data_IF_921347865365
#
_entry.id   IF_921347865365
#
_cell.length_a   1.000
_cell.length_b   1.000
_cell.length_c   1.000
_cell.angle_alpha   90.00
_cell.angle_beta   90.00
_cell.angle_gamma   90.00
#
_symmetry.space_group_name_H-M   'P 1'
#
loop_
_entity.id
_entity.type
_entity.pdbx_description
1 polymer ?
#
# COMPACT_ATOMS: atom_id res chain seq x y z
N UNK A 1 15.51 6.21 -9.23
CA UNK A 1 15.14 4.82 -8.80
C UNK A 1 14.68 4.03 -9.50
N UNK A 2 15.05 2.53 -9.48
CA UNK A 2 14.21 1.22 -10.22
C UNK A 2 12.89 1.06 -9.47
N UNK A 3 11.87 0.59 -10.86
CA UNK A 3 10.70 0.69 -10.45
C UNK A 3 10.29 -0.77 -11.56
N UNK A 4 9.35 -1.33 -10.91
CA UNK A 4 8.65 -2.59 -12.03
C UNK A 4 7.37 -2.47 -11.86
N UNK A 5 7.01 -2.35 -13.08
CA UNK A 5 5.29 -2.04 -13.71
C UNK A 5 4.79 -3.33 -13.58
N UNK A 6 3.77 -3.76 -12.59
CA UNK A 6 3.29 -5.00 -13.07
C UNK A 6 1.90 -4.64 -13.78
N UNK A 7 1.49 -3.61 -14.38
CA UNK A 7 0.30 -3.00 -15.42
C UNK A 7 -1.05 -2.70 -14.47
N UNK A 8 -2.15 -2.87 -14.85
CA UNK A 8 -2.45 -3.21 -16.27
C UNK A 8 -1.70 -2.24 -17.31
N UNK A 9 -1.29 -2.33 -18.88
CA UNK A 9 -0.98 -1.74 -19.82
C UNK A 9 -1.99 -1.30 -20.85
N UNK A 10 -3.46 -1.43 -20.56
CA UNK A 10 -4.45 -1.08 -21.42
C UNK A 10 -5.49 -0.21 -20.92
N UNK A 11 -6.58 0.31 -21.78
CA UNK A 11 -7.69 0.92 -20.71
C UNK A 11 -8.93 -0.26 -20.65
N UNK A 12 -8.44 -1.51 -20.75
CA UNK A 12 -9.47 -2.28 -21.33
C UNK A 12 -10.18 -2.54 -19.55
N UNK A 13 -11.25 -3.05 -19.37
CA UNK A 13 -11.83 -3.55 -17.87
C UNK A 13 -10.85 -4.70 -17.64
N UNK A 14 -10.42 -4.54 -16.23
CA UNK A 14 -9.63 -5.77 -15.79
C UNK A 14 -9.92 -5.73 -14.19
N UNK A 15 -9.62 -7.03 -13.48
CA UNK A 15 -10.10 -7.14 -12.27
C UNK A 15 -8.95 -7.07 -11.42
N UNK A 16 -8.99 -5.65 -10.08
CA UNK A 16 -7.93 -5.25 -9.48
C UNK A 16 -7.07 -5.96 -8.88
N UNK A 17 -8.05 -7.44 -7.93
CA UNK A 17 -7.61 -8.26 -7.26
C UNK A 17 -6.51 -8.66 -7.77
N UNK A 18 -6.16 -8.63 -9.24
CA UNK A 18 -5.41 -10.09 -10.12
C UNK A 18 -3.85 -9.16 -10.19
N UNK A 19 -3.90 -7.43 -9.89
CA UNK A 19 -3.05 -6.94 -10.13
C UNK A 19 -2.28 -6.71 -8.00
N UNK A 20 -3.59 -6.72 -7.44
CA UNK A 20 -3.01 -6.58 -5.65
C UNK A 20 -1.90 -8.26 -5.75
N UNK A 21 -2.61 -9.12 -6.43
CA UNK A 21 -1.76 -10.17 -5.80
C UNK A 21 -0.39 -10.41 -6.38
N UNK A 22 -0.38 -9.56 -7.60
CA UNK A 22 1.04 -9.68 -8.76
C UNK A 22 2.05 -9.03 -7.77
N UNK A 23 1.87 -7.56 -6.78
CA UNK A 23 2.24 -6.88 -6.46
C UNK A 23 2.64 -7.37 -5.52
N UNK A 24 1.94 -7.93 -4.28
CA UNK A 24 1.97 -8.47 -2.88
C UNK A 24 3.13 -9.58 -3.31
N UNK A 25 2.75 -10.51 -3.90
CA UNK A 25 4.07 -11.23 -4.29
C UNK A 25 5.47 -11.43 -5.14
N UNK A 26 5.59 -9.76 -5.57
CA UNK A 26 6.78 -9.24 -5.19
C UNK A 26 7.55 -8.43 -3.31
N UNK A 27 6.57 -7.63 -2.97
CA UNK A 27 7.25 -6.90 -1.77
C UNK A 27 7.26 -8.51 -0.53
N UNK A 28 6.28 -9.50 -0.82
CA UNK A 28 6.71 -10.46 0.54
C UNK A 28 7.91 -11.39 0.42
N UNK A 29 8.54 -11.56 -0.93
CA UNK A 29 9.67 -12.31 -0.85
C UNK A 29 11.31 -11.11 -0.31
N UNK A 30 10.86 -9.56 -0.60
CA UNK A 30 11.84 -8.70 -1.14
C UNK A 30 12.07 -8.33 -2.11
N UNK A 31 11.78 -8.67 -3.47
CA UNK A 31 11.53 -8.22 -4.41
C UNK A 31 11.48 -6.88 -4.88
N UNK A 32 10.31 -6.31 -3.52
CA UNK A 32 10.19 -4.62 -3.82
C UNK A 32 10.36 -4.74 -2.56
N UNK A 33 10.94 -3.62 -1.88
CA UNK A 33 10.75 -3.34 -0.92
C UNK A 33 9.37 -2.61 -0.41
N UNK A 34 8.42 -1.69 -1.29
CA UNK A 34 7.49 -0.44 -1.31
C UNK A 34 6.84 -1.16 -2.35
N UNK A 35 5.42 -0.72 -2.07
CA UNK A 35 4.21 -0.74 -3.65
C UNK A 35 3.99 0.48 -3.96
N UNK A 36 3.08 1.01 -4.55
CA UNK A 36 2.02 2.24 -4.87
C UNK A 36 0.96 1.26 -5.92
N UNK A 37 -0.13 1.23 -5.52
CA UNK A 37 -1.38 0.62 -6.20
C UNK A 37 -2.23 1.63 -6.44
N UNK A 38 -2.93 1.78 -7.76
CA UNK A 38 -4.25 2.71 -7.69
C UNK A 38 -5.35 2.05 -8.71
N UNK A 39 -6.43 2.71 -7.85
CA UNK A 39 -7.64 2.14 -8.83
C UNK A 39 -8.83 3.59 -8.87
N UNK A 40 -10.12 3.18 -9.57
CA UNK A 40 -11.06 4.23 -9.45
C UNK A 40 -10.67 4.94 -7.95
N UNK A 41 -10.86 4.54 -6.88
CA UNK A 41 -10.81 4.74 -5.21
C UNK A 41 -9.60 4.60 -4.56
N UNK A 42 -9.25 4.00 -4.98
CA UNK A 42 -7.93 2.83 -4.03
C UNK A 42 -8.49 2.38 -3.22
N UNK A 43 -10.17 2.19 -2.96
CA UNK A 43 -10.37 1.00 -1.96
C UNK A 43 -10.67 -0.55 -2.04
N UNK A 44 -10.87 -1.04 -2.96
CA UNK A 44 -11.01 -2.12 -3.79
C UNK A 44 -9.76 -2.63 -3.68
N UNK A 45 -8.68 -1.99 -3.71
CA UNK A 45 -7.37 -2.75 -4.42
C UNK A 45 -6.73 -2.79 -2.81
N UNK A 46 -6.70 -1.75 -2.21
CA UNK A 46 -6.38 -2.09 -1.08
C UNK A 46 -7.11 -3.12 0.08
N UNK A 47 -8.01 -3.21 -0.24
CA UNK A 47 -8.83 -4.52 0.55
C UNK A 47 -8.08 -5.93 0.32
N UNK A 48 -8.09 -5.97 -1.06
CA UNK A 48 -7.65 -7.57 -1.53
C UNK A 48 -6.21 -6.81 -1.17
N UNK A 49 -5.25 -6.44 -1.19
CA UNK A 49 -4.20 -5.98 -1.06
C UNK A 49 -3.51 -6.49 0.69
N UNK A 50 -4.71 -6.18 1.54
CA UNK A 50 -4.53 -6.42 2.64
C UNK A 50 -4.68 -7.76 3.29
N UNK A 51 -5.27 -8.88 2.16
CA UNK A 51 -5.89 -9.94 2.56
C UNK A 51 -4.06 -11.03 2.30
N UNK A 52 -3.27 -10.12 2.07
CA UNK A 52 -1.83 -11.20 2.18
C UNK A 52 -1.14 -10.80 3.37
N UNK A 53 -1.20 -11.55 4.14
CA UNK A 53 -0.10 -11.66 5.20
C UNK A 53 1.18 -10.87 5.21
N UNK A 54 1.50 -10.17 6.31
CA UNK A 54 2.78 -9.14 5.99
C UNK A 54 2.59 -7.90 5.07
N UNK A 55 1.27 -7.65 4.49
CA UNK A 55 0.99 -6.58 3.70
C UNK A 55 0.18 -5.56 4.72
N UNK A 56 0.50 -4.50 4.32
CA UNK A 56 -0.27 -3.27 5.16
C UNK A 56 -0.28 -2.17 4.13
N UNK A 57 -1.36 -2.31 3.24
CA UNK A 57 -2.27 -1.41 2.37
C UNK A 57 -2.81 -0.11 2.94
N UNK A 58 -2.58 0.91 2.95
CA UNK A 58 -2.97 2.17 2.99
C UNK A 58 -3.53 3.10 2.18
N UNK A 59 -5.41 3.32 1.93
CA UNK A 59 -5.67 4.39 1.03
C UNK A 59 -5.39 5.60 1.57
N UNK A 60 -4.61 6.36 0.73
CA UNK A 60 -4.20 7.71 1.38
C UNK A 60 -4.66 8.76 -0.12
N UNK A 61 -5.20 9.93 0.52
CA UNK A 61 -5.80 11.15 -0.69
C UNK A 61 -4.93 12.22 -0.56
N UNK A 62 -4.50 12.59 0.80
CA UNK A 62 -3.96 13.88 1.22
C UNK A 62 -2.51 13.80 1.84
N UNK A 63 -1.32 14.28 2.56
CA UNK A 63 -0.34 13.90 2.60
C UNK A 63 0.08 13.62 4.41
N UNK A 64 -0.82 14.21 4.85
CA UNK A 64 -0.90 13.79 6.09
C UNK A 64 -0.94 12.45 6.65
N UNK A 65 -1.88 12.08 6.17
CA UNK A 65 -2.62 10.77 6.09
C UNK A 65 -1.14 9.87 5.49
N UNK A 66 -0.58 10.61 4.30
CA UNK A 66 0.23 9.83 3.79
C UNK A 66 1.82 9.95 4.38
N UNK A 67 1.90 10.36 5.25
CA UNK A 67 3.19 10.19 6.27
C UNK A 67 2.90 9.38 7.44
N UNK A 68 1.13 9.70 7.90
CA UNK A 68 1.37 9.10 9.30
C UNK A 68 1.33 7.70 8.75
N UNK A 69 0.59 7.19 8.25
CA UNK A 69 0.82 5.96 8.02
C UNK A 69 2.02 4.91 7.51
N UNK A 70 3.08 6.14 7.12
CA UNK A 70 4.12 5.37 7.31
C UNK A 70 4.91 5.18 8.57
N UNK A 71 4.71 6.48 9.19
CA UNK A 71 5.36 6.67 10.54
C UNK A 71 4.74 5.90 11.70
N UNK A 72 3.48 5.71 11.30
CA UNK A 72 2.73 4.73 12.29
C UNK A 72 2.51 3.65 12.04
N UNK A 73 1.96 3.25 11.17
CA UNK A 73 1.27 1.78 10.73
C UNK A 73 2.69 1.41 9.64
N UNK A 74 3.72 1.46 9.43
CA UNK A 74 5.17 1.29 8.76
C UNK A 74 4.20 0.88 7.52
N UNK A 75 3.67 0.98 6.74
CA UNK A 75 2.90 0.82 5.47
C UNK A 75 3.99 0.25 4.17
N UNK A 76 3.88 -0.85 4.02
CA UNK A 76 4.67 -1.16 3.11
C UNK A 76 4.10 -0.86 1.41
N UNK A 77 2.82 -0.75 1.54
CA UNK A 77 1.92 -0.45 0.26
C UNK A 77 1.06 1.02 0.45
N UNK A 78 0.91 1.86 -0.33
CA UNK A 78 0.04 2.29 -0.88
C UNK A 78 -1.21 2.54 -1.93
N UNK A 79 -1.79 2.93 -1.61
CA UNK A 79 -2.94 2.92 -2.78
C UNK A 79 -3.47 4.34 -2.86
N UNK A 80 -4.13 4.24 -4.25
CA UNK A 80 -4.41 5.91 -4.54
C UNK A 80 -5.98 5.65 -5.73
N UNK A 81 -6.66 6.82 -5.58
CA UNK A 81 -7.77 6.58 -6.00
C UNK A 81 -7.59 7.80 -7.34
N UNK A 82 -7.52 7.63 -8.63
CA UNK A 82 -7.41 8.39 -9.88
C UNK A 82 -8.76 8.97 -9.67
N UNK A 83 -10.10 8.65 -9.39
CA UNK A 83 -11.58 9.50 -9.53
C UNK A 83 -11.54 10.19 -7.96
N UNK A 84 -10.14 9.97 -7.62
CA UNK A 84 -10.55 11.01 -6.13
C UNK A 84 -9.26 12.18 -5.93
N UNK A 85 -8.48 11.69 -6.35
CA UNK A 85 -7.09 12.24 -6.26
C UNK A 85 -6.50 12.59 -7.49
N UNK A 86 -6.58 14.10 -7.58
CA UNK A 86 -5.76 15.18 -8.96
C UNK A 86 -4.05 14.38 -8.66
N UNK A 87 -3.79 14.48 -10.18
CA UNK A 87 -2.49 14.11 -10.37
C UNK A 87 -0.76 14.43 -9.73
N UNK A 88 -1.40 16.01 -9.37
CA UNK A 88 -0.82 17.13 -8.75
C UNK A 88 -0.32 16.19 -7.06
N UNK A 89 -1.40 16.42 -6.51
CA UNK A 89 -1.24 15.80 -5.25
C UNK A 89 -1.09 14.40 -5.26
N UNK A 90 -1.73 13.55 -5.91
CA UNK A 90 -1.12 12.04 -5.87
C UNK A 90 0.47 12.18 -5.80
N UNK A 91 1.16 12.89 -6.48
CA UNK A 91 2.89 12.61 -6.83
C UNK A 91 3.29 13.79 -5.10
N UNK A 92 2.75 14.48 -4.79
CA UNK A 92 3.01 15.18 -3.18
C UNK A 92 2.96 14.10 -2.20
N UNK A 93 1.80 13.22 -2.57
CA UNK A 93 1.32 12.23 -1.20
C UNK A 93 2.39 10.64 -1.47
N UNK A 94 2.72 10.33 -2.61
CA UNK A 94 3.39 9.86 -2.91
C UNK A 94 4.85 9.78 -2.12
N UNK A 95 5.66 10.86 -2.71
CA UNK A 95 6.59 11.72 -2.38
C UNK A 95 7.01 12.06 -0.43
N UNK A 96 5.65 11.99 -0.17
CA UNK A 96 5.76 12.15 1.30
C UNK A 96 5.67 10.82 1.82
N UNK A 97 5.17 9.75 1.21
CA UNK A 97 5.09 8.73 2.06
C UNK A 97 6.65 7.80 1.90
N UNK A 98 7.16 7.97 0.51
CA UNK A 98 8.67 7.35 -0.05
C UNK A 98 9.39 8.05 1.21
N UNK A 99 9.08 9.62 1.61
CA UNK A 99 10.47 9.97 2.38
C UNK A 99 10.84 9.66 3.74
N UNK A 100 9.83 9.34 4.61
CA UNK A 100 9.27 8.68 5.77
C UNK A 100 9.28 7.62 6.68
N UNK A 101 9.61 7.33 7.47
CA UNK A 101 10.28 6.59 8.16
C UNK A 101 9.43 6.09 9.28
N UNK A 102 9.27 4.39 9.77
CA UNK A 102 8.83 4.44 11.34
C UNK A 102 9.14 5.20 12.41
N UNK A 103 8.31 5.58 13.06
CA UNK A 103 8.83 6.14 14.36
C UNK A 103 8.13 5.63 15.50
N UNK A 104 8.44 5.92 17.07
CA UNK A 104 7.80 5.12 17.89
C UNK A 104 7.52 3.79 18.52
N UNK A 105 8.24 3.50 19.80
CA UNK A 105 7.77 2.38 20.14
C UNK A 105 6.68 1.75 20.46
N UNK A 106 5.92 2.97 20.80
CA UNK A 106 4.48 2.51 20.57
C UNK A 106 3.85 1.94 19.25
N UNK A 107 4.36 2.52 18.04
CA UNK A 107 3.55 2.09 16.46
C UNK A 107 3.94 0.39 16.88
N UNK A 108 5.39 0.26 17.02
CA UNK A 108 5.86 -1.11 16.85
C UNK A 108 5.03 -2.37 17.78
N UNK A 109 4.52 -1.87 18.74
CA UNK A 109 3.54 -2.49 19.88
C UNK A 109 2.71 -2.80 18.91
N UNK A 110 2.31 -1.96 17.97
CA UNK A 110 0.63 -1.75 17.33
C UNK A 110 0.79 -3.15 15.77
N UNK A 111 1.96 -2.23 15.64
CA UNK A 111 2.35 -4.04 14.46
C UNK A 111 2.23 -4.86 14.54
N UNK A 112 2.86 -5.19 16.40
CA UNK A 112 2.86 -6.36 16.34
C UNK A 112 1.36 -7.37 16.65
N UNK A 113 0.38 -6.07 17.48
CA UNK A 113 -0.88 -6.61 17.10
C UNK A 113 -1.72 -7.32 15.82
N UNK A 114 -0.90 -6.48 14.87
CA UNK A 114 -1.54 -6.58 13.81
C UNK A 114 -1.50 -8.08 12.92
N UNK A 115 0.16 -8.34 13.67
CA UNK A 115 1.17 -9.68 13.03
C UNK A 115 0.21 -10.60 13.95
N UNK A 116 -0.11 -10.81 15.49
CA UNK A 116 -0.82 -11.19 16.35
C UNK A 116 -2.04 -11.64 15.57
N UNK A 117 -2.89 -10.72 14.60
CA UNK A 117 -4.20 -11.16 13.85
C UNK A 117 -4.16 -11.83 12.95
N UNK A 118 -2.76 -11.79 11.96
CA UNK A 118 -2.51 -12.09 10.79
C UNK A 118 -2.46 -13.64 11.85
N UNK A 119 -1.33 -14.04 12.36
CA UNK A 119 -1.10 -15.25 12.90
C UNK A 119 -2.20 -15.87 13.29
N UNK A 120 -3.00 -15.45 13.88
CA UNK A 120 -4.44 -16.26 14.36
C UNK A 120 -5.79 -16.56 13.20
N UNK A 121 -5.30 -15.79 12.02
CA UNK A 121 -6.71 -15.94 10.92
C UNK A 121 -6.12 -16.43 9.63
N UNK A 122 -4.49 -17.04 9.97
CA UNK A 122 -3.85 -17.41 8.58
C UNK A 122 -4.38 -19.00 8.66
N UNK A 123 -5.11 -19.65 7.40
CA UNK A 123 -5.44 -20.66 7.58
C UNK A 123 -4.61 -21.32 7.22
#
# INVERSE_FOLDING_TARGET
>A
MAYKDFGTYSQESVDYPKYASSVTESVKPGECERSILCCGTGVGISIATNKVSGIRAAVVGDCFTSKATKEHNNSNTICLGERVTGEGLALMVDDAWLNTELTGEKHQIRLNQIKELEEKYSK
#
